data_IF_265697217582
#
_entry.id   IF_265697217582
#
_cell.length_a   1.000
_cell.length_b   1.000
_cell.length_c   1.000
_cell.angle_alpha   90.00
_cell.angle_beta   90.00
_cell.angle_gamma   90.00
#
_symmetry.space_group_name_H-M   'P 1'
#
loop_
_entity.id
_entity.type
_entity.pdbx_description
1 polymer ?
#
# COMPACT_ATOMS: atom_id res chain seq x y z
N UNK A 1 -18.59 12.50 -2.68
CA UNK A 1 -18.12 12.48 -4.01
C UNK A 1 -17.77 14.27 -4.32
N UNK A 2 -16.74 13.65 -4.96
CA UNK A 2 -16.05 15.50 -5.33
C UNK A 2 -15.81 15.37 -7.00
N UNK A 3 -16.90 15.94 -7.93
CA UNK A 3 -17.08 15.97 -9.07
C UNK A 3 -15.78 16.51 -9.45
N UNK A 4 -14.66 16.19 -10.54
CA UNK A 4 -14.21 16.59 -11.35
C UNK A 4 -14.03 17.26 -12.83
N UNK A 5 -15.44 16.49 -12.96
CA UNK A 5 -16.29 17.01 -14.32
C UNK A 5 -14.83 16.83 -15.80
N UNK A 6 -14.24 16.08 -15.71
CA UNK A 6 -13.39 16.11 -16.31
C UNK A 6 -13.91 14.54 -17.26
N UNK A 7 -13.61 14.21 -18.50
CA UNK A 7 -13.97 13.40 -19.66
C UNK A 7 -12.91 13.22 -20.87
N UNK A 8 -12.24 11.89 -20.67
CA UNK A 8 -11.58 11.51 -21.77
C UNK A 8 -11.97 10.13 -22.18
N UNK A 9 -11.46 10.12 -23.51
CA UNK A 9 -12.10 9.21 -24.33
C UNK A 9 -10.62 7.70 -24.39
N UNK A 10 -11.42 6.87 -24.36
CA UNK A 10 -10.95 5.84 -24.35
C UNK A 10 -9.59 5.46 -25.68
N UNK A 11 -8.46 5.18 -25.44
CA UNK A 11 -8.03 4.77 -26.69
C UNK A 11 -8.17 3.68 -27.30
N UNK A 12 -7.27 3.45 -28.34
CA UNK A 12 -7.66 2.01 -29.47
C UNK A 12 -7.10 0.41 -28.49
N UNK A 13 -6.46 0.73 -27.48
CA UNK A 13 -6.45 -0.30 -26.77
C UNK A 13 -6.84 -0.43 -25.43
N UNK A 14 -7.80 0.77 -25.07
CA UNK A 14 -8.94 0.21 -24.03
C UNK A 14 -8.43 1.31 -22.82
N UNK A 15 -6.44 1.94 -22.85
CA UNK A 15 -6.16 2.60 -22.11
C UNK A 15 -7.40 3.88 -21.69
N UNK A 16 -7.21 4.41 -20.58
CA UNK A 16 -7.62 6.05 -20.39
C UNK A 16 -6.64 6.62 -19.24
N UNK A 17 -6.37 8.13 -19.87
CA UNK A 17 -5.48 8.67 -19.38
C UNK A 17 -5.79 9.29 -18.10
N UNK A 18 -5.26 9.57 -16.90
CA UNK A 18 -5.53 10.44 -15.96
C UNK A 18 -4.99 11.74 -15.88
N UNK A 19 -5.92 12.59 -15.78
CA UNK A 19 -5.54 14.05 -15.78
C UNK A 19 -4.40 14.45 -14.78
N UNK A 20 -3.55 15.36 -14.91
CA UNK A 20 -2.55 15.49 -14.11
C UNK A 20 -3.01 15.91 -12.45
N UNK A 21 -3.45 16.66 -12.29
CA UNK A 21 -4.49 17.22 -10.97
C UNK A 21 -5.21 16.10 -10.06
N UNK A 22 -5.55 15.00 -11.00
CA UNK A 22 -5.82 13.71 -10.04
C UNK A 22 -4.56 12.73 -9.90
N UNK A 23 -3.72 13.05 -10.17
CA UNK A 23 -2.16 12.50 -10.02
C UNK A 23 -1.74 12.78 -8.98
N UNK A 24 -1.50 14.20 -8.57
CA UNK A 24 -0.83 15.25 -7.91
C UNK A 24 -1.94 14.80 -6.98
N UNK A 25 -3.32 15.47 -6.40
CA UNK A 25 -4.01 15.04 -5.44
C UNK A 25 -3.92 13.48 -4.82
N UNK A 26 -3.65 12.48 -5.32
CA UNK A 26 -3.77 10.64 -5.12
C UNK A 26 -2.34 10.72 -4.64
N UNK A 27 -1.10 11.66 -5.12
CA UNK A 27 0.09 11.36 -5.10
C UNK A 27 0.71 10.19 -6.10
N UNK A 28 0.30 9.85 -7.24
CA UNK A 28 0.82 9.13 -7.95
C UNK A 28 1.43 9.08 -8.59
N UNK A 29 2.62 8.59 -8.54
CA UNK A 29 3.67 8.61 -9.00
C UNK A 29 3.93 8.08 -10.60
N UNK A 30 4.91 7.82 -11.36
CA UNK A 30 5.12 7.20 -12.24
C UNK A 30 5.53 5.84 -12.51
N UNK A 31 5.06 4.70 -11.91
CA UNK A 31 5.54 3.14 -12.23
C UNK A 31 4.29 3.16 -10.90
N UNK A 32 3.72 3.77 -10.38
CA UNK A 32 3.16 3.65 -8.98
C UNK A 32 1.78 2.14 -9.37
N UNK A 33 1.57 1.47 -8.52
CA UNK A 33 0.36 0.72 -8.76
C UNK A 33 -0.96 0.99 -8.50
N UNK A 34 -2.00 0.58 -8.94
CA UNK A 34 -3.17 1.10 -8.62
C UNK A 34 -4.45 0.00 -8.97
N UNK A 35 -5.03 -0.29 -8.06
CA UNK A 35 -5.58 -1.35 -7.64
C UNK A 35 -7.04 -1.14 -8.62
N UNK A 36 -7.74 -2.05 -9.12
CA UNK A 36 -8.87 -1.78 -9.81
C UNK A 36 -10.30 -2.48 -9.11
N UNK A 37 -11.32 -2.03 -8.28
CA UNK A 37 -12.28 -1.71 -7.85
C UNK A 37 -13.47 -2.11 -8.80
N UNK A 38 -14.70 -2.95 -8.92
CA UNK A 38 -15.57 -2.61 -9.06
C UNK A 38 -16.92 -2.35 -8.14
N UNK A 39 -17.12 -1.93 -8.25
CA UNK A 39 -18.95 -1.39 -6.95
C UNK A 39 -19.90 -0.77 -8.22
N UNK A 40 -20.75 -1.72 -8.25
CA UNK A 40 -21.96 -1.64 -9.27
C UNK A 40 -21.63 -1.47 -10.73
N UNK A 41 -22.09 0.00 -11.18
CA UNK A 41 -21.96 0.44 -12.28
C UNK A 41 -20.54 1.38 -12.51
N UNK A 42 -19.74 1.28 -11.73
CA UNK A 42 -18.60 2.26 -11.14
C UNK A 42 -17.49 1.48 -11.24
N UNK A 43 -16.45 2.00 -11.24
CA UNK A 43 -14.99 1.63 -11.41
C UNK A 43 -14.26 2.23 -10.23
N UNK A 44 -13.72 1.99 -9.09
CA UNK A 44 -13.23 3.02 -7.92
C UNK A 44 -11.45 2.10 -7.91
N UNK A 45 -11.08 3.05 -8.45
CA UNK A 45 -9.33 3.59 -8.11
C UNK A 45 -8.66 3.49 -6.73
N UNK A 46 -7.77 2.66 -6.46
CA UNK A 46 -7.26 2.60 -5.30
C UNK A 46 -6.10 2.58 -5.51
N UNK A 47 -4.94 3.91 -4.94
CA UNK A 47 -3.40 3.07 -4.58
C UNK A 47 -3.07 2.14 -4.26
N UNK A 48 -2.18 1.54 -4.87
CA UNK A 48 -2.25 -0.60 -4.37
C UNK A 48 -1.34 0.09 -3.28
N UNK A 49 -1.18 -0.22 -1.99
CA UNK A 49 -0.23 -0.34 -0.87
C UNK A 49 -0.07 -1.97 -0.79
N UNK A 50 0.69 -1.99 -1.13
CA UNK A 50 1.10 -3.76 -1.11
C UNK A 50 0.92 -4.10 0.51
N UNK A 51 -0.19 -4.79 0.50
CA UNK A 51 -0.80 -4.98 1.83
C UNK A 51 0.05 -6.32 2.27
N UNK A 52 1.05 -6.79 3.06
CA UNK A 52 1.63 -8.24 3.46
C UNK A 52 2.98 -7.98 3.41
N UNK A 53 3.44 -6.67 3.17
CA UNK A 53 4.97 -6.58 2.96
C UNK A 53 5.61 -6.25 4.30
N UNK A 54 6.58 -7.05 4.67
CA UNK A 54 6.82 -7.35 6.25
C UNK A 54 7.99 -6.47 6.35
N UNK A 55 7.66 -5.36 7.49
CA UNK A 55 8.34 -4.10 7.61
C UNK A 55 9.77 -4.21 7.92
N UNK A 56 10.45 -5.23 8.40
CA UNK A 56 11.65 -5.46 8.36
C UNK A 56 12.70 -6.06 7.35
N UNK A 57 12.04 -7.02 6.40
CA UNK A 57 12.83 -7.58 5.41
C UNK A 57 11.95 -6.92 3.92
N UNK A 58 10.87 -6.56 4.12
CA UNK A 58 10.62 -6.22 3.15
C UNK A 58 9.98 -6.84 1.82
N UNK A 59 9.91 -8.30 2.14
CA UNK A 59 9.18 -9.09 1.81
C UNK A 59 7.89 -9.22 1.41
N UNK A 60 7.21 -9.96 1.04
CA UNK A 60 5.48 -10.59 0.60
C UNK A 60 5.75 -12.07 0.76
N UNK A 61 5.68 -12.44 1.97
CA UNK A 61 5.26 -14.12 1.62
C UNK A 61 4.08 -14.58 2.60
N UNK A 62 3.67 -15.74 1.29
CA UNK A 62 1.90 -16.13 2.30
C UNK A 62 2.17 -16.02 4.10
N UNK A 63 3.26 -16.44 4.77
CA UNK A 63 3.59 -16.60 6.14
C UNK A 63 3.35 -15.07 6.77
N UNK A 64 3.39 -14.41 6.49
CA UNK A 64 3.24 -12.68 6.92
C UNK A 64 2.33 -12.43 8.18
N UNK A 65 2.58 -12.30 8.77
CA UNK A 65 1.45 -11.85 9.98
C UNK A 65 1.24 -10.28 10.18
N UNK A 66 0.04 -10.34 10.76
CA UNK A 66 -0.45 -8.86 10.99
C UNK A 66 -0.07 -8.75 13.08
N UNK A 67 0.34 -7.92 13.26
CA UNK A 67 0.53 -7.44 14.59
C UNK A 67 0.22 -6.04 15.34
N UNK A 68 -0.59 -5.49 16.24
CA UNK A 68 -1.12 -4.46 16.95
C UNK A 68 -2.09 -3.58 15.95
N UNK A 69 -3.06 -4.71 15.71
CA UNK A 69 -4.21 -4.31 15.12
C UNK A 69 -3.99 -3.73 13.55
N UNK A 70 -2.96 -4.59 12.82
CA UNK A 70 -3.12 -4.62 11.59
C UNK A 70 -1.76 -3.64 11.15
N UNK A 71 -1.62 -2.70 12.13
CA UNK A 71 -0.75 -1.89 11.80
C UNK A 71 0.90 -1.84 11.56
N UNK A 72 1.00 -3.31 11.75
CA UNK A 72 2.42 -3.90 11.41
C UNK A 72 2.34 -4.90 11.24
N UNK A 73 3.08 -5.63 9.68
CA UNK A 73 3.25 -6.82 9.07
C UNK A 73 4.76 -6.97 9.09
N UNK A 74 4.51 -8.30 9.67
CA UNK A 74 5.86 -9.08 9.65
C UNK A 74 6.09 -10.50 9.06
N UNK A 75 7.38 -10.88 8.51
CA UNK A 75 7.53 -12.01 8.10
C UNK A 75 8.05 -12.89 9.47
N UNK A 76 7.88 -13.97 9.50
CA UNK A 76 8.23 -15.16 10.71
C UNK A 76 9.75 -14.34 10.92
N UNK A 77 10.49 -14.39 10.14
CA UNK A 77 12.35 -13.50 10.61
C UNK A 77 12.14 -12.23 10.75
N UNK A 78 11.33 -11.53 10.46
CA UNK A 78 11.14 -10.13 9.95
C UNK A 78 10.72 -9.80 12.19
N UNK A 79 9.69 -10.55 12.53
CA UNK A 79 9.11 -10.45 13.73
C UNK A 79 11.02 -11.13 14.74
N UNK A 80 11.15 -12.24 14.41
CA UNK A 80 12.49 -12.47 15.41
C UNK A 80 12.94 -11.20 15.39
N UNK A 81 13.55 -10.56 14.21
CA UNK A 81 15.08 -9.75 14.22
C UNK A 81 13.93 -8.62 15.38
N UNK A 82 13.18 -7.82 14.97
CA UNK A 82 12.14 -6.53 15.52
C UNK A 82 12.07 -7.10 17.53
N UNK A 83 11.86 -8.41 17.93
CA UNK A 83 11.73 -8.94 18.89
C UNK A 83 13.24 -9.13 19.58
N UNK A 84 14.49 -8.88 19.47
CA UNK A 84 15.44 -8.75 19.74
C UNK A 84 16.20 -7.64 19.35
N UNK A 85 15.84 -6.71 18.66
CA UNK A 85 15.65 -4.94 19.02
C UNK A 85 15.23 -4.46 19.92
N UNK A 86 13.67 -4.95 19.85
CA UNK A 86 13.22 -4.46 21.21
C UNK A 86 13.09 -4.76 22.22
N UNK A 87 13.71 -6.02 22.93
CA UNK A 87 14.50 -6.32 24.04
C UNK A 87 15.43 -5.61 24.58
N UNK A 88 16.59 -5.71 23.59
CA UNK A 88 17.97 -5.01 23.42
C UNK A 88 17.49 -3.69 24.13
N UNK A 89 16.74 -2.82 23.60
CA UNK A 89 16.64 -1.34 23.59
C UNK A 89 15.92 -0.85 24.73
N UNK A 90 15.05 -2.20 24.86
CA UNK A 90 14.27 -2.31 26.87
C UNK A 90 15.22 -2.86 27.79
N UNK A 91 16.37 -3.32 27.52
CA UNK A 91 17.20 -4.00 28.85
C UNK A 91 18.09 -2.06 29.05
N UNK A 92 18.24 -1.42 27.84
CA UNK A 92 19.38 -0.46 28.17
C UNK A 92 18.22 0.67 28.75
N UNK A 93 16.88 1.23 28.50
CA UNK A 93 15.78 1.78 28.95
C UNK A 93 15.84 1.64 30.82
N UNK A 94 16.54 0.01 31.51
CA UNK A 94 16.59 -0.14 32.86
C UNK A 94 17.99 0.03 33.62
N UNK A 95 19.04 0.62 32.95
CA UNK A 95 20.11 0.76 33.44
C UNK A 95 20.18 1.98 34.07
#
# INVERSE_FOLDING_TARGET
>A
MKAIGVVRKVDELGRIVMPIELRRALDISIKDSIEFFVDQDKIVLKKYKPHGVCLMTGEITSENREYGNGKITLSPEGAELLLEEIKAALNEVKA
#
